data_IF_817406769734
#
_entry.id   IF_817406769734
#
_cell.length_a   1.000
_cell.length_b   1.000
_cell.length_c   1.000
_cell.angle_alpha   90.00
_cell.angle_beta   90.00
_cell.angle_gamma   90.00
#
_symmetry.space_group_name_H-M   'P 1'
#
loop_
_entity.id
_entity.type
_entity.pdbx_description
1 polymer ?
#
# COMPACT_ATOMS: atom_id res chain seq x y z
N UNK A 1 -9.69 -1.35 5.72
CA UNK A 1 -9.60 -2.27 6.85
C UNK A 1 -10.98 -3.44 6.81
N UNK A 2 -12.12 -2.88 6.47
CA UNK A 2 -13.22 -3.86 6.39
C UNK A 2 -13.38 -5.08 5.33
N UNK A 3 -12.99 -4.38 4.09
CA UNK A 3 -12.23 -5.27 2.94
C UNK A 3 -11.70 -6.15 2.91
N UNK A 4 -10.81 -6.01 4.08
CA UNK A 4 -9.52 -6.85 4.24
C UNK A 4 -9.77 -7.54 5.74
N UNK A 5 -10.85 -7.76 6.33
CA UNK A 5 -11.38 -8.21 7.53
C UNK A 5 -10.99 -9.70 7.60
N UNK A 6 -11.73 -10.39 6.53
CA UNK A 6 -11.05 -11.69 5.87
C UNK A 6 -9.62 -12.42 6.11
N UNK A 7 -9.06 -11.60 5.24
CA UNK A 7 -7.58 -11.79 5.46
C UNK A 7 -6.82 -11.77 6.36
N UNK A 8 -7.40 -10.36 7.42
CA UNK A 8 -6.92 -9.96 8.37
C UNK A 8 -7.13 -10.70 9.50
N UNK A 9 -8.19 -11.53 9.79
CA UNK A 9 -8.35 -12.52 10.44
C UNK A 9 -7.73 -13.96 10.15
N UNK A 10 -8.00 -14.24 8.94
CA UNK A 10 -6.67 -15.70 8.65
C UNK A 10 -5.56 -15.59 9.20
N UNK A 11 -4.80 -14.50 9.62
CA UNK A 11 -3.68 -14.11 10.33
C UNK A 11 -3.79 -14.09 11.48
N UNK A 12 -4.69 -14.85 12.21
CA UNK A 12 -5.22 -14.73 13.24
C UNK A 12 -5.53 -13.62 14.48
N UNK A 13 -5.51 -12.08 13.40
CA UNK A 13 -5.39 -10.90 14.21
C UNK A 13 -6.96 -10.46 14.28
N UNK A 14 -6.95 -9.85 15.69
CA UNK A 14 -8.35 -9.21 15.85
C UNK A 14 -8.17 -7.98 14.93
N UNK A 15 -9.21 -7.42 15.02
CA UNK A 15 -9.57 -5.83 14.15
C UNK A 15 -10.34 -4.83 15.24
N UNK A 16 -10.05 -3.68 15.67
CA UNK A 16 -10.75 -2.99 16.05
C UNK A 16 -10.22 -1.32 15.77
N UNK A 17 -11.08 -0.24 15.59
CA UNK A 17 -10.83 1.11 15.63
C UNK A 17 -11.26 2.02 16.64
N UNK A 18 -11.14 2.77 17.43
CA UNK A 18 -11.03 3.66 18.02
C UNK A 18 -10.86 5.08 17.58
N UNK A 19 -12.26 5.88 18.20
CA UNK A 19 -12.43 7.13 17.77
C UNK A 19 -13.10 8.21 18.92
N UNK A 20 -12.92 9.24 19.10
CA UNK A 20 -13.40 9.89 19.84
C UNK A 20 -14.78 10.12 19.84
N UNK A 21 -16.01 9.22 18.65
CA UNK A 21 -17.18 9.61 18.83
C UNK A 21 -17.88 8.57 19.99
N UNK A 22 -19.25 9.10 20.13
CA UNK A 22 -19.94 8.36 21.07
C UNK A 22 -20.10 7.10 20.43
N UNK A 23 -20.71 5.63 21.38
CA UNK A 23 -20.85 4.48 20.40
C UNK A 23 -22.60 4.98 19.89
N UNK A 24 -23.26 5.71 19.62
CA UNK A 24 -24.40 5.95 19.09
C UNK A 24 -23.70 6.13 17.68
N UNK A 25 -23.51 7.27 17.28
CA UNK A 25 -22.37 7.73 16.33
C UNK A 25 -21.74 6.84 15.40
N UNK A 26 -20.96 5.68 16.50
CA UNK A 26 -20.42 4.64 15.67
C UNK A 26 -20.97 3.93 15.22
N UNK A 27 -22.46 3.61 16.09
CA UNK A 27 -23.21 2.33 15.85
C UNK A 27 -23.94 3.12 14.45
N UNK A 28 -24.24 4.04 13.95
CA UNK A 28 -25.20 4.90 13.28
C UNK A 28 -24.17 4.69 11.69
N UNK A 29 -22.85 5.30 11.72
CA UNK A 29 -21.67 4.85 11.04
C UNK A 29 -21.05 3.36 10.56
N UNK A 30 -21.24 2.17 11.43
CA UNK A 30 -21.09 0.90 10.98
C UNK A 30 -22.43 0.91 10.40
N UNK A 31 -23.72 0.65 10.71
CA UNK A 31 -24.93 0.35 9.65
C UNK A 31 -24.61 1.41 8.64
N UNK A 32 -24.58 1.97 8.43
CA UNK A 32 -24.54 2.93 7.22
C UNK A 32 -23.66 2.35 5.54
N UNK A 33 -22.37 2.07 6.46
CA UNK A 33 -21.10 1.69 5.91
C UNK A 33 -20.81 0.44 5.65
N UNK A 34 -22.06 -0.37 6.50
CA UNK A 34 -21.53 -2.14 6.84
C UNK A 34 -20.20 -2.52 7.33
N UNK A 35 -19.62 -1.69 8.22
CA UNK A 35 -18.68 -2.09 9.17
C UNK A 35 -19.42 -3.21 10.13
N UNK A 36 -18.23 -4.46 9.99
CA UNK A 36 -18.54 -5.41 10.62
C UNK A 36 -17.32 -5.76 11.51
N UNK A 37 -16.57 -4.48 12.42
CA UNK A 37 -15.17 -5.23 12.92
C UNK A 37 -15.66 -3.83 14.06
N UNK A 38 -14.62 -4.02 15.29
CA UNK A 38 -15.76 -3.56 16.06
C UNK A 38 -15.26 -2.21 16.39
N UNK A 39 -15.89 -1.29 16.39
CA UNK A 39 -15.96 0.07 16.88
C UNK A 39 -15.72 0.51 17.83
N UNK A 40 -14.16 1.39 19.01
CA UNK A 40 -14.24 1.28 20.19
C UNK A 40 -14.61 2.70 20.56
N UNK A 41 -15.59 3.28 21.51
CA UNK A 41 -15.62 4.90 21.67
C UNK A 41 -14.82 4.92 23.00
N UNK A 42 -14.54 6.14 22.64
CA UNK A 42 -13.30 6.92 23.95
C UNK A 42 -13.81 8.37 23.67
N UNK A 43 -15.26 8.70 23.88
CA UNK A 43 -15.62 10.30 24.05
C UNK A 43 -14.72 11.46 24.59
N UNK A 44 -14.24 11.24 25.80
CA UNK A 44 -13.23 11.72 26.60
C UNK A 44 -11.71 12.07 25.57
N UNK A 45 -11.33 11.12 24.77
CA UNK A 45 -10.00 11.06 24.08
C UNK A 45 -8.86 10.37 25.51
N UNK A 46 -9.97 9.64 25.98
CA UNK A 46 -8.63 8.93 27.49
C UNK A 46 -7.83 8.35 26.87
N UNK A 47 -8.14 7.30 26.17
CA UNK A 47 -7.52 6.34 25.58
C UNK A 47 -6.26 6.66 24.46
N UNK A 48 -7.03 7.81 23.44
CA UNK A 48 -6.33 8.37 22.47
C UNK A 48 -5.35 9.44 23.02
N UNK A 49 -5.31 9.94 24.33
CA UNK A 49 -4.33 10.34 25.11
C UNK A 49 -3.27 9.46 25.55
N UNK A 50 -3.50 8.97 26.01
CA UNK A 50 -2.25 7.60 26.99
C UNK A 50 -1.78 7.04 25.87
N UNK A 51 -1.94 6.94 24.38
CA UNK A 51 -1.52 6.74 23.12
C UNK A 51 -0.36 7.76 22.80
N UNK A 52 -0.38 9.16 23.22
CA UNK A 52 0.40 10.43 22.62
C UNK A 52 -0.16 10.66 21.62
N UNK A 53 -1.44 10.27 21.18
CA UNK A 53 -1.92 10.62 19.97
C UNK A 53 -2.80 11.32 19.43
N UNK A 54 -3.69 12.36 20.72
CA UNK A 54 -4.59 13.30 20.34
C UNK A 54 -3.64 14.32 19.60
N UNK A 55 -4.62 14.77 18.43
CA UNK A 55 -4.46 16.16 17.74
C UNK A 55 -4.72 17.23 18.63
N UNK A 56 -3.02 18.02 18.83
CA UNK A 56 -3.07 19.10 19.82
C UNK A 56 -3.91 20.75 19.28
N UNK A 57 -3.58 20.52 17.88
CA UNK A 57 -4.14 21.63 16.64
C UNK A 57 -5.19 22.05 16.88
N UNK A 58 -6.35 21.32 17.16
CA UNK A 58 -7.29 21.74 17.39
C UNK A 58 -7.92 22.30 18.43
N UNK A 59 -8.59 23.40 18.08
CA UNK A 59 -9.51 24.58 19.55
C UNK A 59 -10.30 23.67 20.04
N UNK A 60 -9.94 23.75 21.43
CA UNK A 60 -10.87 23.05 22.82
C UNK A 60 -12.51 23.06 22.29
N UNK A 61 -13.25 24.09 22.18
CA UNK A 61 -14.22 24.43 21.61
C UNK A 61 -14.87 24.10 20.35
N UNK A 62 -13.94 23.58 19.33
CA UNK A 62 -14.52 22.78 18.50
C UNK A 62 -15.33 21.57 18.60
N UNK A 63 -15.97 21.09 17.71
CA UNK A 63 -16.64 19.66 17.87
C UNK A 63 -16.05 18.69 18.04
N UNK A 64 -14.53 19.02 16.70
CA UNK A 64 -13.87 18.24 16.38
C UNK A 64 -12.42 17.79 17.87
N UNK A 65 -12.81 18.54 18.95
CA UNK A 65 -11.64 18.40 19.77
C UNK A 65 -12.12 16.72 20.52
N UNK A 66 -10.80 16.25 20.28
CA UNK A 66 -10.47 14.85 20.81
C UNK A 66 -9.92 13.93 19.44
N UNK A 67 -10.29 14.51 18.48
CA UNK A 67 -9.87 13.43 17.31
C UNK A 67 -8.16 13.03 17.43
N UNK A 68 -8.06 11.92 17.18
CA UNK A 68 -6.23 11.56 17.22
C UNK A 68 -5.54 12.13 15.48
N UNK A 69 -4.38 12.55 15.58
CA UNK A 69 -3.41 12.22 14.81
C UNK A 69 -3.87 10.48 14.05
N UNK A 70 -4.36 10.48 13.08
CA UNK A 70 -4.97 9.19 12.84
C UNK A 70 -3.40 8.09 12.16
N UNK A 71 -3.01 7.00 12.34
CA UNK A 71 -3.04 5.75 12.08
C UNK A 71 -2.93 4.87 12.83
N UNK A 72 -2.07 3.28 12.58
CA UNK A 72 -2.74 2.06 12.83
C UNK A 72 -1.56 1.72 13.53
N UNK A 73 -1.80 0.82 14.50
CA UNK A 73 -1.09 -0.19 15.23
C UNK A 73 -1.26 -1.76 15.11
N UNK A 74 -0.07 -2.50 15.09
CA UNK A 74 -0.32 -4.08 15.39
C UNK A 74 0.43 -4.11 16.15
N UNK A 75 -0.20 -4.96 16.91
CA UNK A 75 0.12 -5.64 18.47
C UNK A 75 -0.02 -7.07 18.44
N UNK A 76 1.53 -8.08 19.26
CA UNK A 76 0.82 -8.94 19.43
C UNK A 76 -0.18 -9.66 20.66
N UNK A 77 -0.16 -10.85 21.15
CA UNK A 77 -1.35 -11.55 21.87
C UNK A 77 -1.26 -11.09 22.99
N UNK A 78 0.26 -10.43 23.57
CA UNK A 78 0.41 -9.68 24.90
C UNK A 78 -0.08 -8.11 24.88
N UNK A 79 -0.41 -7.46 23.80
CA UNK A 79 -0.74 -6.30 23.80
C UNK A 79 0.33 -5.25 23.46
N UNK A 80 1.56 -6.22 22.87
CA UNK A 80 2.61 -4.78 22.83
C UNK A 80 2.81 -4.63 21.40
N UNK A 81 2.76 -3.24 21.28
CA UNK A 81 2.72 -2.93 19.84
C UNK A 81 4.56 -3.20 19.10
N UNK A 82 4.09 -3.90 18.00
CA UNK A 82 4.90 -4.58 17.45
C UNK A 82 5.51 -3.74 16.21
N UNK A 83 4.37 -2.86 15.31
CA UNK A 83 4.46 -1.76 14.64
C UNK A 83 3.44 -0.74 14.32
N UNK A 84 4.25 0.25 13.52
CA UNK A 84 3.26 1.83 13.89
C UNK A 84 3.05 2.41 12.48
N UNK A 85 1.98 2.67 11.70
CA UNK A 85 1.78 3.10 10.59
C UNK A 85 1.06 4.36 10.52
N UNK A 86 2.00 5.42 10.84
CA UNK A 86 1.69 7.40 11.10
C UNK A 86 2.43 7.77 10.23
N UNK A 87 1.83 8.79 9.13
CA UNK A 87 2.50 9.60 8.57
C UNK A 87 2.34 10.63 9.22
N UNK A 88 3.01 11.63 8.53
CA UNK A 88 3.78 13.31 9.03
C UNK A 88 2.45 14.20 9.05
N UNK A 89 1.77 14.04 7.25
CA UNK A 89 0.97 14.30 6.87
C UNK A 89 -0.61 13.61 7.16
N UNK A 90 -1.52 14.30 8.30
CA UNK A 90 -2.65 13.19 9.01
C UNK A 90 -3.47 13.04 8.01
N UNK A 91 -3.42 13.78 6.83
CA UNK A 91 -4.57 13.11 5.42
C UNK A 91 -3.92 11.76 4.86
N UNK A 92 -2.70 11.73 5.39
CA UNK A 92 -2.24 10.20 4.32
C UNK A 92 -2.32 8.86 4.88
N UNK A 93 -2.55 7.67 4.50
CA UNK A 93 -3.39 6.53 5.00
C UNK A 93 -2.68 5.45 4.22
N UNK A 94 -1.87 4.71 4.91
CA UNK A 94 -1.53 3.22 4.18
C UNK A 94 -3.23 2.58 4.13
N UNK A 95 -3.32 2.08 3.04
CA UNK A 95 -4.26 0.76 3.14
C UNK A 95 -3.54 -0.31 4.07
N UNK A 96 -4.81 -1.31 3.96
CA UNK A 96 -5.07 -2.52 4.94
C UNK A 96 -4.07 -3.52 4.29
N UNK A 97 -4.64 -3.78 2.89
CA UNK A 97 -3.81 -4.28 2.32
C UNK A 97 -2.48 -3.94 1.76
N UNK A 98 -1.65 -2.61 2.12
CA UNK A 98 -0.45 -2.36 1.96
C UNK A 98 0.40 -2.62 3.58
N UNK A 99 -0.73 -2.79 4.92
CA UNK A 99 -0.14 -3.10 6.30
C UNK A 99 0.33 -4.58 5.60
N UNK A 100 -0.71 -5.56 5.42
CA UNK A 100 -0.58 -6.73 5.11
C UNK A 100 0.45 -7.03 4.32
N UNK A 101 0.78 -6.45 3.55
CA UNK A 101 1.52 -6.86 2.52
C UNK A 101 3.24 -6.70 3.34
N UNK A 102 3.52 -5.42 3.97
CA UNK A 102 4.53 -4.85 4.00
C UNK A 102 5.15 -6.14 5.75
N UNK A 103 3.57 -6.39 6.79
CA UNK A 103 4.12 -6.99 7.82
C UNK A 103 3.72 -8.40 7.78
N UNK A 104 3.51 -8.80 6.69
CA UNK A 104 2.84 -10.35 6.86
C UNK A 104 3.31 -11.20 5.44
N UNK A 105 3.82 -10.47 4.77
CA UNK A 105 4.06 -10.87 3.52
C UNK A 105 2.75 -11.40 2.34
N UNK A 106 1.81 -10.67 2.92
CA UNK A 106 0.39 -11.49 2.40
C UNK A 106 0.39 -10.73 0.63
N UNK A 107 0.00 -11.60 -0.26
CA UNK A 107 0.03 -11.45 -1.43
C UNK A 107 -1.23 -10.38 -1.77
N UNK A 108 -1.14 -9.26 -2.55
CA UNK A 108 -2.20 -8.55 -2.91
C UNK A 108 -2.90 -9.57 -4.05
N UNK A 109 -3.86 -9.39 -4.11
CA UNK A 109 -5.24 -10.12 -5.19
C UNK A 109 -4.33 -9.75 -6.42
N UNK A 110 -4.05 -11.48 -7.14
CA UNK A 110 -3.40 -11.00 -8.34
C UNK A 110 -4.18 -10.39 -9.48
N UNK A 111 -3.80 -9.59 -10.52
CA UNK A 111 -4.87 -9.02 -11.02
C UNK A 111 -4.29 -9.34 -12.72
N UNK A 112 -3.56 -9.38 -13.76
CA UNK A 112 -2.85 -9.99 -14.38
C UNK A 112 -1.30 -10.56 -14.85
N UNK A 113 -1.83 -12.02 -15.32
CA UNK A 113 -0.92 -12.20 -15.97
C UNK A 113 -0.38 -10.99 -17.13
N UNK A 114 1.43 -10.41 -17.40
CA UNK A 114 1.52 -9.68 -18.47
C UNK A 114 2.66 -10.72 -19.47
N UNK A 115 2.29 -10.27 -20.72
CA UNK A 115 3.26 -11.10 -21.24
C UNK A 115 5.01 -10.19 -21.16
N UNK A 116 5.67 -10.82 -21.27
CA UNK A 116 6.92 -10.72 -20.72
C UNK A 116 8.13 -12.04 -21.86
N UNK A 117 9.48 -11.12 -22.24
CA UNK A 117 10.12 -12.37 -22.91
C UNK A 117 10.91 -13.01 -21.96
N UNK A 118 11.11 -14.14 -21.67
CA UNK A 118 12.28 -15.17 -21.36
C UNK A 118 11.85 -15.04 -19.04
N UNK A 119 10.64 -14.29 -19.07
CA UNK A 119 10.10 -14.79 -17.58
C UNK A 119 8.51 -14.66 -17.72
N UNK A 120 8.07 -15.32 -16.68
CA UNK A 120 6.69 -14.88 -16.17
C UNK A 120 6.51 -13.55 -15.64
N UNK A 121 5.40 -12.89 -15.81
CA UNK A 121 5.34 -11.75 -14.98
C UNK A 121 4.04 -11.45 -14.53
N UNK A 122 3.94 -11.10 -13.39
CA UNK A 122 2.22 -10.90 -12.83
C UNK A 122 1.98 -9.18 -12.22
N UNK A 123 1.84 -8.73 -12.29
CA UNK A 123 1.49 -6.91 -11.75
C UNK A 123 -0.24 -7.71 -10.59
N UNK A 124 0.08 -7.28 -9.41
CA UNK A 124 -1.00 -7.04 -8.44
C UNK A 124 -0.95 -5.69 -7.32
N UNK A 125 -1.96 -5.43 -7.17
CA UNK A 125 -1.86 -4.03 -6.43
C UNK A 125 -2.88 -4.58 -4.93
N UNK A 126 -2.23 -3.40 -4.27
CA UNK A 126 -3.48 -3.37 -2.94
C UNK A 126 -5.01 -2.90 -2.63
N UNK A 127 -5.32 -2.64 -1.93
CA UNK A 127 -6.71 -2.29 -1.63
C UNK A 127 -7.76 -1.55 -2.78
N UNK A 128 -8.63 -1.74 -3.22
CA UNK A 128 -9.65 -1.73 -4.17
C UNK A 128 -10.56 -1.53 -3.36
N UNK A 129 -12.11 -0.54 -3.45
CA UNK A 129 -11.54 1.03 -4.12
C UNK A 129 -10.30 1.65 -3.07
N UNK A 130 -9.57 2.78 -4.40
CA UNK A 130 -8.88 3.83 -3.19
C UNK A 130 -9.63 4.96 -2.95
N UNK A 131 -8.94 5.72 -1.85
CA UNK A 131 -9.60 6.86 -2.02
C UNK A 131 -8.33 8.37 -2.15
N UNK A 132 -8.48 9.51 -2.08
CA UNK A 132 -7.60 10.30 -2.23
C UNK A 132 -6.51 10.48 -0.96
N UNK A 133 -5.62 10.60 -0.92
CA UNK A 133 -4.49 10.57 -0.26
C UNK A 133 -4.31 9.20 0.34
N UNK A 134 -4.55 8.23 -0.19
CA UNK A 134 -4.05 6.64 0.06
C UNK A 134 -2.85 6.03 -0.08
N UNK A 135 -2.13 5.31 0.39
CA UNK A 135 -0.89 4.86 0.35
C UNK A 135 -1.11 3.53 0.02
N UNK A 136 -0.56 3.01 -1.06
CA UNK A 136 -0.96 1.99 -1.52
C UNK A 136 -0.09 1.36 -2.03
N UNK A 137 0.61 -0.05 -1.90
CA UNK A 137 1.75 -1.24 -2.73
C UNK A 137 0.96 -1.34 -3.68
N UNK A 138 1.96 -1.19 -4.75
CA UNK A 138 1.81 -2.02 -6.62
C UNK A 138 2.83 -3.28 -6.35
N UNK A 139 2.64 -4.61 -6.40
CA UNK A 139 3.93 -5.33 -6.66
C UNK A 139 3.92 -6.21 -7.81
N UNK A 140 4.94 -6.11 -8.67
CA UNK A 140 5.58 -7.13 -9.52
C UNK A 140 5.99 -8.13 -9.09
N UNK A 141 5.33 -9.27 -9.63
CA UNK A 141 5.83 -10.60 -9.56
C UNK A 141 6.76 -11.27 -10.73
N UNK A 142 7.66 -11.76 -10.77
CA UNK A 142 8.09 -12.49 -11.63
C UNK A 142 8.90 -13.98 -10.68
N UNK A 143 8.58 -14.80 -11.96
CA UNK A 143 8.99 -16.17 -12.58
C UNK A 143 10.33 -16.47 -13.33
N UNK A 144 11.73 -16.47 -13.45
CA UNK A 144 12.56 -16.91 -14.12
C UNK A 144 12.10 -18.07 -14.41
N UNK A 145 12.68 -18.65 -15.54
CA UNK A 145 12.86 -20.19 -15.65
C UNK A 145 14.68 -20.75 -15.30
N UNK A 146 14.56 -21.50 -14.90
CA UNK A 146 15.69 -22.55 -14.00
C UNK A 146 17.02 -22.03 -15.24
N UNK A 147 17.99 -21.82 -14.28
CA UNK A 147 19.63 -21.28 -15.19
C UNK A 147 19.34 -19.81 -15.55
N UNK A 148 18.26 -18.99 -15.62
CA UNK A 148 18.45 -17.65 -16.16
C UNK A 148 18.30 -16.76 -14.97
N UNK A 149 18.86 -15.84 -14.64
CA UNK A 149 19.10 -14.50 -14.00
C UNK A 149 18.69 -13.30 -14.72
N UNK A 150 18.66 -12.38 -13.56
CA UNK A 150 18.71 -10.56 -14.26
C UNK A 150 19.44 -9.95 -12.98
N UNK A 151 19.80 -8.73 -13.86
CA UNK A 151 21.00 -8.36 -12.95
C UNK A 151 20.53 -7.07 -11.57
N UNK A 152 20.77 -7.24 -10.13
CA UNK A 152 19.95 -6.42 -9.66
C UNK A 152 20.56 -4.70 -9.62
N UNK A 153 19.64 -4.03 -9.07
CA UNK A 153 19.94 -2.56 -9.08
C UNK A 153 21.67 -2.40 -8.28
N UNK A 154 22.57 -1.04 -9.26
CA UNK A 154 23.87 -1.07 -8.31
C UNK A 154 25.04 -1.76 -9.13
N UNK A 155 24.96 -2.77 -10.12
CA UNK A 155 25.83 -2.88 -10.88
C UNK A 155 26.08 -1.89 -12.48
N UNK A 156 27.63 -2.27 -12.17
CA UNK A 156 28.38 -1.51 -13.39
C UNK A 156 28.48 -2.20 -14.28
N UNK A 157 28.53 -1.82 -15.59
CA UNK A 157 28.45 -2.46 -17.15
C UNK A 157 27.41 -3.40 -17.40
N UNK A 158 26.36 -3.57 -16.61
CA UNK A 158 25.26 -4.46 -16.73
C UNK A 158 24.11 -3.09 -16.99
N UNK A 159 22.67 -4.27 -17.43
CA UNK A 159 22.01 -3.59 -17.46
C UNK A 159 20.94 -4.14 -16.14
N UNK A 160 20.60 -3.45 -15.21
CA UNK A 160 19.48 -3.89 -14.19
C UNK A 160 18.31 -4.00 -14.37
N UNK A 161 17.42 -4.59 -13.80
CA UNK A 161 16.10 -4.75 -13.27
C UNK A 161 15.75 -3.53 -12.64
N UNK A 162 14.90 -2.63 -13.77
CA UNK A 162 14.19 -1.67 -13.17
C UNK A 162 12.51 -1.03 -13.15
N UNK A 163 12.02 -0.90 -12.14
CA UNK A 163 11.04 -0.45 -12.18
C UNK A 163 10.88 0.70 -12.08
N UNK A 164 10.15 1.71 -12.64
CA UNK A 164 10.01 2.96 -13.03
C UNK A 164 8.33 3.17 -13.08
N UNK A 165 7.48 4.18 -12.27
CA UNK A 165 5.91 4.76 -12.53
C UNK A 165 6.27 6.18 -13.48
N UNK A 166 5.33 6.14 -13.94
CA UNK A 166 5.02 7.26 -15.12
C UNK A 166 4.62 8.36 -14.39
N UNK A 167 5.69 9.14 -14.50
CA UNK A 167 5.31 10.78 -13.56
C UNK A 167 3.90 11.31 -13.52
N UNK A 168 3.06 11.56 -12.61
CA UNK A 168 1.72 11.88 -13.05
C UNK A 168 1.05 13.06 -11.55
N UNK A 169 0.46 13.77 -12.15
CA UNK A 169 0.06 14.72 -10.95
C UNK A 169 -0.77 13.95 -9.67
N UNK A 170 -1.50 12.66 -10.27
CA UNK A 170 -2.48 11.89 -9.48
C UNK A 170 -1.49 10.92 -8.42
N UNK A 171 -0.47 11.24 -8.72
CA UNK A 171 0.64 9.98 -7.34
C UNK A 171 1.81 10.36 -7.05
N UNK A 172 2.49 10.19 -6.37
CA UNK A 172 3.62 9.99 -5.96
C UNK A 172 4.03 8.48 -5.47
N UNK A 173 5.52 8.36 -6.49
CA UNK A 173 6.26 7.29 -5.87
C UNK A 173 7.11 6.93 -5.31
N UNK A 174 7.26 6.42 -3.99
CA UNK A 174 8.59 5.95 -3.37
C UNK A 174 9.63 4.68 -4.22
N UNK A 175 11.01 4.97 -3.78
CA UNK A 175 11.56 3.95 -4.05
C UNK A 175 11.33 2.55 -4.00
N UNK A 176 11.44 1.90 -5.15
CA UNK A 176 11.32 0.81 -5.16
C UNK A 176 11.85 -0.35 -4.45
N UNK A 177 11.35 -1.50 -3.50
CA UNK A 177 11.67 -2.54 -2.43
C UNK A 177 11.94 -3.64 -3.60
N UNK A 178 13.13 -3.83 -3.38
CA UNK A 178 13.72 -4.98 -4.43
C UNK A 178 14.14 -6.09 -3.14
N UNK A 179 13.85 -7.73 -3.15
CA UNK A 179 14.48 -8.66 -2.20
C UNK A 179 15.77 -8.41 -2.47
N UNK A 180 16.21 -9.37 -1.30
CA UNK A 180 18.10 -9.69 -0.97
C UNK A 180 18.77 -10.04 -2.67
N UNK A 181 19.53 -9.46 -3.02
CA UNK A 181 19.96 -9.97 -4.28
C UNK A 181 21.21 -11.15 -3.58
N UNK A 182 21.19 -11.98 -4.62
CA UNK A 182 22.29 -13.30 -4.58
C UNK A 182 23.80 -12.64 -5.22
N UNK A 183 24.59 -12.82 -4.91
CA UNK A 183 25.93 -12.95 -5.52
C UNK A 183 26.35 -13.82 -6.36
N UNK A 184 26.15 -13.66 -8.18
CA UNK A 184 26.92 -14.57 -9.08
C UNK A 184 28.29 -14.33 -9.23
N UNK A 185 29.36 -15.32 -9.59
CA UNK A 185 30.17 -15.47 -10.19
C UNK A 185 30.20 -15.27 -11.44
N UNK A 186 30.30 -14.94 -12.45
CA UNK A 186 30.84 -14.81 -14.03
C UNK A 186 32.44 -15.68 -13.96
N UNK A 187 32.41 -16.93 -14.52
CA UNK A 187 33.33 -17.41 -14.36
C UNK A 187 34.52 -16.93 -16.03
N UNK A 188 33.75 -16.62 -16.85
CA UNK A 188 34.21 -16.47 -18.09
C UNK A 188 34.95 -15.26 -18.15
N UNK A 189 34.78 -14.32 -16.99
CA UNK A 189 35.30 -12.92 -16.97
C UNK A 189 35.81 -12.57 -15.70
N UNK A 190 36.00 -13.26 -14.90
CA UNK A 190 36.15 -13.34 -12.99
C UNK A 190 35.66 -12.18 -12.86
N UNK A 191 34.59 -11.68 -13.12
CA UNK A 191 33.39 -11.30 -12.47
C UNK A 191 32.36 -11.38 -11.14
N UNK A 192 32.23 -10.52 -10.15
CA UNK A 192 31.39 -10.97 -9.45
C UNK A 192 30.31 -9.99 -9.34
N UNK A 193 28.86 -9.88 -9.32
CA UNK A 193 27.75 -9.34 -9.64
C UNK A 193 26.55 -9.75 -8.85
N UNK A 194 25.90 -8.60 -8.25
CA UNK A 194 24.60 -8.89 -7.97
C UNK A 194 23.44 -9.61 -8.93
N UNK A 195 22.75 -10.73 -8.36
CA UNK A 195 21.56 -10.94 -9.66
C UNK A 195 20.71 -11.42 -8.49
N UNK A 196 19.07 -11.48 -9.39
CA UNK A 196 17.86 -12.38 -9.33
C UNK A 196 17.78 -13.74 -9.72
N UNK A 197 17.39 -14.39 -9.39
CA UNK A 197 17.03 -15.78 -9.75
C UNK A 197 16.32 -16.48 -8.92
N UNK A 198 14.95 -16.96 -10.17
CA UNK A 198 13.76 -17.54 -9.70
C UNK A 198 12.71 -17.12 -9.73
N UNK A 199 11.90 -17.15 -8.50
CA UNK A 199 11.02 -16.07 -7.84
C UNK A 199 11.40 -14.86 -7.66
N UNK A 200 10.90 -13.67 -7.50
CA UNK A 200 11.22 -11.60 -7.43
C UNK A 200 9.32 -11.53 -7.06
N UNK A 201 10.02 -10.76 -5.98
CA UNK A 201 8.81 -9.03 -5.85
C UNK A 201 9.49 -8.54 -5.84
N UNK A 202 9.17 -7.39 -6.77
CA UNK A 202 9.25 -5.79 -6.25
C UNK A 202 7.86 -4.91 -6.12
N UNK A 203 8.21 -4.18 -5.42
CA UNK A 203 7.19 -3.50 -4.43
C UNK A 203 7.42 -2.25 -4.63
N UNK A 204 6.41 -1.12 -5.15
CA UNK A 204 6.97 -0.39 -5.30
C UNK A 204 5.14 0.60 -4.46
N UNK A 205 5.57 1.79 -3.61
CA UNK A 205 4.57 2.14 -2.88
C UNK A 205 4.18 3.35 -3.56
N UNK A 206 2.94 3.86 -3.67
CA UNK A 206 2.13 5.19 -4.64
C UNK A 206 1.28 5.91 -3.46
N UNK A 207 1.59 6.83 -3.03
CA UNK A 207 0.35 7.65 -2.27
C UNK A 207 0.33 8.93 -3.59
N UNK A 208 -1.42 8.44 -3.69
CA UNK A 208 -2.78 9.19 -4.28
C UNK A 208 -2.71 10.74 -3.87
N UNK A 209 -3.11 11.35 -4.96
CA UNK A 209 -2.69 12.91 -4.55
C UNK A 209 -3.87 13.22 -4.13
N UNK A 210 -4.31 14.43 -3.54
CA UNK A 210 -5.41 15.28 -2.55
C UNK A 210 -6.41 14.65 -4.08
N UNK A 211 -8.10 15.18 -3.35
CA UNK A 211 -8.79 14.89 -4.33
C UNK A 211 -8.87 15.88 -5.32
N UNK A 212 -8.69 17.24 -5.28
CA UNK A 212 -8.33 18.09 -6.35
C UNK A 212 -7.59 17.83 -7.44
N UNK A 213 -6.53 17.01 -6.77
CA UNK A 213 -5.73 16.43 -8.24
C UNK A 213 -6.03 15.72 -8.72
N UNK A 214 -6.61 14.52 -8.57
CA UNK A 214 -6.87 13.08 -8.94
C UNK A 214 -8.69 13.35 -9.54
N UNK A 215 -9.22 13.99 -9.06
CA UNK A 215 -10.71 13.95 -9.72
C UNK A 215 -10.96 14.64 -11.13
N UNK A 216 -10.08 15.14 -12.11
CA UNK A 216 -10.17 15.79 -13.21
C UNK A 216 -9.22 14.64 -13.88
N UNK A 217 -8.62 13.76 -13.93
CA UNK A 217 -7.96 12.68 -14.34
C UNK A 217 -8.72 10.95 -14.35
N UNK A 218 -10.02 10.99 -13.17
CA UNK A 218 -10.97 9.99 -13.43
C UNK A 218 -11.28 10.11 -14.95
N UNK A 219 -11.80 8.54 -15.07
CA UNK A 219 -12.77 8.57 -15.64
C UNK A 219 -14.27 8.15 -15.51
N UNK A 220 -15.38 7.88 -16.17
CA UNK A 220 -16.77 8.41 -16.36
C UNK A 220 -16.78 7.41 -14.90
N UNK A 221 -16.20 6.12 -15.26
CA UNK A 221 -15.93 5.07 -14.24
C UNK A 221 -15.33 5.23 -12.37
N UNK A 222 -14.98 6.80 -12.61
CA UNK A 222 -14.26 7.06 -11.53
C UNK A 222 -12.80 6.08 -11.41
N UNK A 223 -12.40 5.62 -12.61
CA UNK A 223 -11.01 4.98 -12.33
C UNK A 223 -10.02 5.57 -12.75
N UNK A 224 -8.54 5.65 -11.91
CA UNK A 224 -7.76 6.07 -12.39
C UNK A 224 -6.28 4.77 -12.95
N UNK A 225 -5.80 4.88 -14.03
CA UNK A 225 -4.70 3.93 -14.55
C UNK A 225 -3.29 4.77 -14.16
N UNK A 226 -3.37 3.69 -12.84
CA UNK A 226 -1.10 3.80 -12.92
C UNK A 226 -0.81 3.34 -13.68
N UNK A 227 -0.05 3.57 -14.28
CA UNK A 227 1.11 3.14 -15.05
C UNK A 227 2.89 3.20 -14.74
N UNK A 228 4.04 2.23 -15.14
CA UNK A 228 4.86 1.97 -14.96
C UNK A 228 5.26 1.26 -16.26
N UNK A 229 6.72 1.31 -16.01
CA UNK A 229 7.79 0.55 -17.32
C UNK A 229 8.61 -0.26 -16.47
N UNK A 230 8.80 -1.62 -16.38
CA UNK A 230 9.48 -2.88 -16.22
C UNK A 230 10.65 -2.62 -17.36
N UNK A 231 11.64 -2.72 -16.87
CA UNK A 231 12.99 -2.85 -17.86
C UNK A 231 14.03 -3.55 -17.48
N UNK A 232 14.34 -4.51 -17.89
CA UNK A 232 15.26 -5.66 -17.65
C UNK A 232 16.13 -6.72 -19.01
N UNK A 233 16.87 -7.02 -18.61
CA UNK A 233 17.96 -7.87 -19.43
C UNK A 233 18.10 -9.41 -18.83
N UNK A 234 17.66 -10.38 -19.48
CA UNK A 234 17.62 -11.51 -19.15
C UNK A 234 18.71 -11.99 -19.39
N UNK A 235 19.58 -13.04 -18.76
CA UNK A 235 20.93 -14.10 -19.23
C UNK A 235 20.73 -15.00 -18.86
N UNK A 236 21.10 -16.12 -19.43
CA UNK A 236 21.14 -17.41 -19.50
C UNK A 236 22.99 -17.86 -18.99
N UNK A 237 23.20 -19.02 -18.69
CA UNK A 237 24.78 -19.53 -18.98
C UNK A 237 25.73 -18.83 -19.95
N UNK A 238 25.06 -18.42 -21.04
CA UNK A 238 25.84 -18.71 -22.72
C UNK A 238 25.60 -16.98 -22.71
N UNK A 239 24.48 -16.38 -22.62
CA UNK A 239 24.74 -14.91 -23.33
C UNK A 239 23.40 -14.29 -22.55
N UNK A 240 23.84 -12.62 -22.56
CA UNK A 240 22.72 -11.80 -22.11
C UNK A 240 21.68 -11.80 -23.52
N UNK A 241 20.37 -12.07 -23.10
CA UNK A 241 19.41 -11.70 -24.39
C UNK A 241 19.31 -9.85 -24.49
N UNK A 242 18.29 -9.45 -25.21
CA UNK A 242 18.28 -8.14 -25.71
C UNK A 242 17.43 -7.71 -24.61
N UNK A 243 17.62 -6.37 -23.93
CA UNK A 243 16.92 -5.67 -22.85
C UNK A 243 15.50 -5.70 -23.61
N UNK A 244 14.77 -5.46 -22.61
CA UNK A 244 13.08 -5.40 -22.86
C UNK A 244 12.49 -4.64 -21.88
N UNK A 245 11.30 -3.58 -22.57
CA UNK A 245 10.68 -2.98 -21.62
C UNK A 245 9.55 -3.74 -21.59
N UNK A 246 9.44 -3.55 -20.59
CA UNK A 246 7.43 -4.30 -20.47
C UNK A 246 6.56 -3.21 -19.68
N UNK A 247 5.11 -2.60 -20.27
CA UNK A 247 4.30 -1.37 -20.02
C UNK A 247 3.79 -1.97 -19.20
N UNK A 248 3.65 -1.55 -17.77
CA UNK A 248 2.77 -1.81 -16.56
C UNK A 248 1.54 -1.37 -16.49
N UNK A 249 -0.01 -1.19 -16.13
CA UNK A 249 -0.95 -0.94 -16.14
C UNK A 249 -1.29 -1.12 -14.45
N UNK A 250 -2.02 -0.59 -13.65
CA UNK A 250 -3.04 -0.60 -12.22
C UNK A 250 -4.32 0.41 -12.79
N UNK A 251 -5.19 -0.47 -13.02
CA UNK A 251 -6.25 -0.09 -12.89
C UNK A 251 -6.93 0.42 -11.41
N UNK A 252 -7.81 1.47 -10.93
CA UNK A 252 -7.52 1.21 -9.49
C UNK A 252 -8.88 2.63 -9.75
N UNK A 253 -10.43 1.72 -8.79
CA UNK A 253 -10.95 2.55 -8.85
C UNK A 253 -11.08 3.66 -7.61
N UNK A 254 -11.51 4.58 -7.80
CA UNK A 254 -11.27 6.03 -6.80
C UNK A 254 -12.79 6.36 -6.15
N UNK A 255 -12.87 6.22 -5.32
CA UNK A 255 -14.20 6.95 -3.92
C UNK A 255 -13.94 8.06 -3.53
N UNK A 256 -14.70 8.93 -3.44
CA UNK A 256 -15.01 10.42 -2.95
C UNK A 256 -15.05 10.07 -1.39
N UNK A 257 -14.24 11.29 -1.00
CA UNK A 257 -14.58 10.81 0.98
C UNK A 257 -15.69 10.76 1.03
N UNK A 258 -16.45 9.93 2.34
CA UNK A 258 -17.52 10.00 3.03
C UNK A 258 -17.67 11.57 3.30
N UNK A 259 -18.63 12.02 3.28
CA UNK A 259 -18.48 13.77 3.75
C UNK A 259 -20.31 13.11 4.74
N UNK A 260 -20.73 12.43 4.96
CA UNK A 260 -22.16 12.24 5.53
C UNK A 260 -21.83 11.98 7.26
N UNK A 261 -22.19 13.40 7.99
CA UNK A 261 -22.40 13.78 9.09
C UNK A 261 -23.74 12.52 9.93
N UNK A 262 -22.99 12.28 11.29
CA UNK A 262 -24.26 11.64 11.90
C UNK A 262 -25.57 12.45 12.09
N UNK A 263 -26.61 12.15 12.24
CA UNK A 263 -27.86 12.57 13.09
C UNK A 263 -27.44 13.61 13.59
N UNK A 264 -28.30 15.18 13.72
CA UNK A 264 -27.90 16.31 14.30
C UNK A 264 -28.01 16.04 15.65
N UNK A 265 -29.23 14.91 15.97
CA UNK A 265 -29.25 15.04 18.10
C UNK A 265 -28.10 13.90 18.68
N UNK A 266 -26.99 13.45 17.42
CA UNK A 266 -26.32 12.82 17.95
C UNK A 266 -25.20 13.57 17.92
N UNK A 267 -24.88 14.28 17.50
CA UNK A 267 -23.55 15.56 16.86
C UNK A 267 -23.35 16.00 18.40
N UNK A 268 -21.82 16.21 18.62
CA UNK A 268 -21.34 16.64 19.83
C UNK A 268 -21.77 18.52 19.85
N UNK A 269 -22.51 18.98 20.40
CA UNK A 269 -22.76 20.48 20.95
C UNK A 269 -21.13 20.91 20.99
N UNK A 270 -21.31 22.41 20.46
CA UNK A 270 -20.70 23.57 20.57
C UNK A 270 -20.64 23.56 22.21
#
# INVERSE_FOLDING_TARGET
>A
MEQNRARISAQGLGLAAVSYDSVAILKTFADREHIGFELLSDPESKVIRSYGILNETVQKDSPSFGIPHPGTYVLDARGIVTAKYFEDDFRVRDTAGSILLRQFGLEPSSRAAVQAKHLQLNTSGGDMPLRPNQRVSLAVDLQLPDRMHVYAPGVTGYIPISLTMRASPAFQADPVSYPAAKTMRLEAIHETVPVFEGALRLVETVTLGAAQAIEPLLDGDRNLTIEGDLRYQACDDRECFAAETVHLKWPVHVLPFDRTRAPEPLRRKQ
#
